data_IF_648618131174
#
_entry.id   IF_648618131174
#
_cell.length_a   1.000
_cell.length_b   1.000
_cell.length_c   1.000
_cell.angle_alpha   90.00
_cell.angle_beta   90.00
_cell.angle_gamma   90.00
#
_symmetry.space_group_name_H-M   'P 1'
#
loop_
_entity.id
_entity.type
_entity.pdbx_description
1 polymer ?
2 non-polymer ?
3 non-polymer ?
4 water ?
#
# COMPACT_ATOMS: atom_id res chain seq x y z
N UNK A 1 23.61 -10.07 -0.56
CA UNK A 1 24.35 -10.20 -1.81
C UNK A 1 23.67 -9.33 -2.84
N UNK A 2 24.48 -8.54 -3.57
CA UNK A 2 23.99 -7.78 -4.71
C UNK A 2 24.48 -8.55 -5.93
N UNK A 3 23.53 -9.15 -6.64
CA UNK A 3 23.82 -9.91 -7.84
C UNK A 3 24.19 -8.91 -8.96
N UNK A 4 24.95 -9.41 -9.91
CA UNK A 4 25.05 -8.71 -11.21
C UNK A 4 23.88 -9.17 -12.08
N UNK A 5 23.55 -8.37 -13.07
CA UNK A 5 22.45 -8.67 -13.99
C UNK A 5 22.53 -10.06 -14.61
N UNK A 6 23.65 -10.44 -15.21
CA UNK A 6 23.73 -11.73 -15.89
C UNK A 6 23.84 -12.87 -14.89
N UNK A 7 24.55 -12.63 -13.79
CA UNK A 7 24.57 -13.64 -12.71
C UNK A 7 23.14 -13.98 -12.28
N UNK A 8 22.34 -12.95 -12.02
CA UNK A 8 20.96 -13.17 -11.60
C UNK A 8 20.15 -13.86 -12.69
N UNK A 9 20.33 -13.43 -13.94
CA UNK A 9 19.59 -14.03 -15.04
C UNK A 9 19.88 -15.53 -15.12
N UNK A 10 21.14 -15.92 -14.93
CA UNK A 10 21.52 -17.32 -14.97
C UNK A 10 20.87 -18.10 -13.83
N UNK A 11 20.89 -17.49 -12.63
CA UNK A 11 20.36 -18.17 -11.47
C UNK A 11 18.84 -18.37 -11.58
N UNK A 12 18.18 -17.34 -12.13
CA UNK A 12 16.74 -17.42 -12.35
C UNK A 12 16.41 -18.45 -13.45
N UNK A 13 17.21 -18.50 -14.53
CA UNK A 13 16.98 -19.49 -15.58
C UNK A 13 17.13 -20.90 -15.00
N UNK A 14 18.16 -21.07 -14.17
CA UNK A 14 18.44 -22.38 -13.57
C UNK A 14 17.24 -22.87 -12.74
N UNK A 15 16.50 -21.94 -12.14
CA UNK A 15 15.35 -22.25 -11.29
C UNK A 15 14.03 -22.11 -12.05
N UNK A 16 14.08 -22.06 -13.38
CA UNK A 16 12.84 -22.24 -14.12
C UNK A 16 11.97 -21.00 -14.24
N UNK A 17 12.55 -19.79 -14.17
CA UNK A 17 11.71 -18.61 -14.29
C UNK A 17 11.48 -18.19 -15.72
N UNK A 18 12.28 -18.67 -16.67
CA UNK A 18 12.14 -18.19 -18.04
C UNK A 18 10.85 -18.74 -18.67
N UNK A 19 9.88 -17.83 -18.85
CA UNK A 19 8.61 -18.11 -19.43
C UNK A 19 7.79 -18.93 -18.43
N UNK A 20 7.81 -18.50 -17.18
CA UNK A 20 6.98 -19.12 -16.15
C UNK A 20 5.65 -18.35 -16.15
N UNK A 21 4.59 -19.13 -16.38
CA UNK A 21 3.20 -18.63 -16.41
C UNK A 21 3.10 -17.29 -17.17
N UNK A 22 3.70 -17.28 -18.37
CA UNK A 22 3.53 -16.16 -19.31
C UNK A 22 4.52 -15.01 -19.17
N UNK A 23 5.48 -15.14 -18.25
CA UNK A 23 6.48 -14.09 -18.06
C UNK A 23 7.86 -14.61 -18.42
N UNK A 24 8.40 -14.06 -19.50
CA UNK A 24 9.74 -14.35 -19.96
C UNK A 24 10.78 -13.89 -18.92
N UNK A 25 11.99 -14.45 -19.05
CA UNK A 25 13.04 -14.23 -18.06
C UNK A 25 13.35 -12.74 -17.81
N UNK A 26 13.36 -11.96 -18.90
CA UNK A 26 13.65 -10.56 -18.79
C UNK A 26 12.70 -9.82 -17.87
N UNK A 27 11.44 -10.29 -17.76
CA UNK A 27 10.51 -9.65 -16.85
C UNK A 27 10.99 -9.79 -15.40
N UNK A 28 11.50 -10.98 -15.09
CA UNK A 28 11.93 -11.31 -13.71
C UNK A 28 13.19 -10.52 -13.33
N UNK A 29 14.12 -10.43 -14.31
CA UNK A 29 15.36 -9.67 -14.09
C UNK A 29 15.02 -8.18 -13.93
N UNK A 30 14.12 -7.69 -14.78
CA UNK A 30 13.71 -6.27 -14.74
C UNK A 30 13.07 -5.97 -13.39
N UNK A 31 12.18 -6.88 -12.94
CA UNK A 31 11.46 -6.67 -11.67
C UNK A 31 12.48 -6.61 -10.52
N UNK A 32 13.42 -7.54 -10.51
CA UNK A 32 14.45 -7.57 -9.43
C UNK A 32 15.29 -6.28 -9.48
N UNK A 33 15.59 -5.81 -10.72
CA UNK A 33 16.39 -4.58 -10.89
C UNK A 33 15.67 -3.42 -10.20
N UNK A 34 14.40 -3.22 -10.57
CA UNK A 34 13.71 -2.05 -10.07
C UNK A 34 13.27 -2.22 -8.62
N UNK A 35 12.84 -3.42 -8.21
CA UNK A 35 12.40 -3.60 -6.83
C UNK A 35 13.55 -3.43 -5.83
N UNK A 36 14.72 -4.00 -6.10
CA UNK A 36 15.75 -4.10 -5.07
C UNK A 36 17.15 -3.71 -5.53
N UNK A 37 17.38 -3.42 -6.80
CA UNK A 37 18.71 -3.28 -7.32
C UNK A 37 19.52 -4.57 -7.23
N UNK A 38 18.81 -5.69 -7.40
CA UNK A 38 19.45 -7.01 -7.37
C UNK A 38 20.01 -7.37 -5.99
N UNK A 39 19.42 -6.81 -4.93
CA UNK A 39 19.96 -6.96 -3.57
C UNK A 39 19.10 -7.92 -2.74
N UNK A 40 19.66 -9.05 -2.33
CA UNK A 40 18.92 -10.02 -1.53
C UNK A 40 18.61 -9.49 -0.14
N UNK A 41 19.27 -8.46 0.36
CA UNK A 41 19.03 -7.99 1.69
C UNK A 41 18.20 -6.73 1.76
N UNK A 42 17.63 -6.31 0.63
CA UNK A 42 16.80 -5.14 0.62
C UNK A 42 15.57 -5.35 1.51
N UNK A 43 15.21 -4.32 2.27
CA UNK A 43 13.98 -4.29 3.01
C UNK A 43 13.35 -2.91 2.90
N UNK A 44 12.02 -2.88 2.82
CA UNK A 44 11.29 -1.63 2.83
C UNK A 44 10.01 -1.83 3.63
N UNK A 45 9.87 -1.00 4.68
CA UNK A 45 8.72 -1.04 5.52
C UNK A 45 7.62 -0.14 4.95
N UNK A 46 6.41 -0.68 4.91
CA UNK A 46 5.27 -0.05 4.27
C UNK A 46 4.39 0.62 5.33
N UNK A 47 3.53 1.50 4.82
CA UNK A 47 2.61 2.29 5.58
C UNK A 47 1.74 1.36 6.44
N UNK A 48 1.46 0.13 5.98
CA UNK A 48 0.48 -0.78 6.64
C UNK A 48 1.13 -1.68 7.71
N UNK A 49 2.41 -1.49 8.03
CA UNK A 49 3.12 -2.33 9.00
C UNK A 49 3.74 -3.59 8.39
N UNK A 50 3.48 -3.81 7.10
CA UNK A 50 4.11 -4.89 6.37
C UNK A 50 5.50 -4.45 5.92
N UNK A 51 6.33 -5.42 5.57
CA UNK A 51 7.65 -5.16 5.05
C UNK A 51 7.79 -5.98 3.77
N UNK A 52 8.53 -5.40 2.82
CA UNK A 52 8.89 -6.08 1.60
C UNK A 52 10.32 -6.56 1.77
N UNK A 53 10.57 -7.81 1.37
CA UNK A 53 11.80 -8.50 1.70
C UNK A 53 12.49 -9.04 0.45
N UNK A 54 13.79 -8.73 0.36
CA UNK A 54 14.70 -9.45 -0.51
C UNK A 54 14.73 -8.91 -1.94
N UNK A 55 15.24 -9.75 -2.82
CA UNK A 55 15.60 -9.32 -4.19
C UNK A 55 14.34 -9.00 -5.00
N UNK A 56 13.19 -9.63 -4.64
CA UNK A 56 11.91 -9.37 -5.32
C UNK A 56 10.91 -8.69 -4.37
N UNK A 57 11.39 -8.18 -3.25
CA UNK A 57 10.60 -7.31 -2.40
C UNK A 57 9.21 -7.93 -2.13
N UNK A 58 9.20 -9.16 -1.61
CA UNK A 58 8.01 -9.92 -1.33
C UNK A 58 7.46 -9.47 0.02
N UNK A 59 6.13 -9.32 0.09
CA UNK A 59 5.45 -8.61 1.15
C UNK A 59 4.97 -9.56 2.26
N UNK A 60 5.11 -9.08 3.51
CA UNK A 60 4.83 -9.83 4.73
C UNK A 60 3.35 -9.83 5.13
N UNK A 61 2.48 -9.10 4.44
CA UNK A 61 1.14 -9.34 4.79
C UNK A 61 0.66 -10.64 4.13
N UNK A 62 0.92 -10.72 2.82
CA UNK A 62 0.30 -11.78 2.02
C UNK A 62 1.14 -13.06 1.92
N UNK A 63 2.46 -12.94 1.91
CA UNK A 63 3.25 -14.02 1.31
C UNK A 63 4.13 -14.75 2.34
N UNK A 64 4.77 -14.00 3.24
CA UNK A 64 5.70 -14.60 4.20
C UNK A 64 5.37 -14.08 5.60
N UNK A 65 5.80 -14.83 6.62
CA UNK A 65 5.54 -14.46 7.97
C UNK A 65 6.78 -13.83 8.60
N UNK A 66 6.68 -12.58 9.05
CA UNK A 66 7.79 -11.96 9.78
C UNK A 66 7.47 -11.74 11.26
N UNK A 67 6.32 -12.23 11.73
CA UNK A 67 5.91 -12.08 13.12
C UNK A 67 5.64 -10.64 13.51
N UNK A 68 5.61 -9.72 12.54
CA UNK A 68 5.49 -8.28 12.85
C UNK A 68 4.34 -7.61 12.10
N UNK A 69 3.56 -8.37 11.31
CA UNK A 69 2.60 -7.81 10.37
C UNK A 69 1.19 -8.27 10.68
N UNK A 70 0.29 -7.34 11.01
CA UNK A 70 -1.09 -7.72 11.18
C UNK A 70 -1.69 -8.36 9.92
N UNK A 71 -2.60 -9.30 10.17
CA UNK A 71 -3.49 -9.89 9.16
C UNK A 71 -2.70 -10.68 8.12
N UNK A 72 -1.60 -11.28 8.56
CA UNK A 72 -0.69 -11.93 7.66
C UNK A 72 -1.21 -13.32 7.29
N UNK A 73 -1.09 -13.64 6.01
CA UNK A 73 -1.64 -14.84 5.43
C UNK A 73 -0.55 -15.88 5.20
N UNK A 74 0.70 -15.45 5.07
CA UNK A 74 1.79 -16.38 4.86
C UNK A 74 1.45 -17.42 3.78
N UNK A 75 1.06 -16.96 2.59
CA UNK A 75 0.63 -17.90 1.53
C UNK A 75 1.81 -18.75 1.02
N UNK A 76 3.06 -18.22 1.08
CA UNK A 76 4.22 -19.03 0.70
C UNK A 76 4.69 -19.96 1.82
N UNK A 77 4.12 -19.85 3.02
CA UNK A 77 4.45 -20.79 4.11
C UNK A 77 5.92 -20.75 4.50
N UNK A 78 6.46 -19.54 4.65
CA UNK A 78 7.84 -19.35 5.00
C UNK A 78 8.01 -18.16 5.95
N UNK A 79 9.06 -18.21 6.80
CA UNK A 79 9.50 -17.01 7.48
C UNK A 79 10.09 -16.02 6.46
N UNK A 80 9.80 -14.74 6.65
CA UNK A 80 10.33 -13.73 5.73
C UNK A 80 11.86 -13.75 5.68
N UNK A 81 12.53 -14.23 6.75
CA UNK A 81 14.01 -14.24 6.76
C UNK A 81 14.58 -15.06 5.62
N UNK A 82 13.86 -16.06 5.10
CA UNK A 82 14.40 -16.90 4.04
C UNK A 82 14.56 -16.05 2.77
N UNK A 83 13.76 -14.97 2.69
CA UNK A 83 13.83 -14.05 1.57
C UNK A 83 14.98 -13.04 1.69
N UNK A 84 15.82 -13.17 2.71
CA UNK A 84 17.02 -12.32 2.81
C UNK A 84 18.26 -13.16 2.64
N UNK A 85 18.14 -14.39 2.17
CA UNK A 85 19.25 -15.26 1.94
C UNK A 85 19.98 -14.88 0.64
N UNK A 86 21.27 -15.20 0.58
CA UNK A 86 22.07 -14.91 -0.64
C UNK A 86 21.69 -15.86 -1.78
N UNK A 87 21.14 -17.02 -1.39
CA UNK A 87 20.59 -18.03 -2.26
C UNK A 87 19.14 -17.63 -2.56
N UNK A 88 18.80 -17.47 -3.84
CA UNK A 88 17.46 -16.97 -4.23
C UNK A 88 16.39 -18.06 -4.33
N UNK A 89 16.73 -19.31 -4.05
CA UNK A 89 15.81 -20.44 -4.25
C UNK A 89 14.43 -20.20 -3.60
N UNK A 90 14.39 -19.78 -2.34
CA UNK A 90 13.13 -19.63 -1.64
C UNK A 90 12.35 -18.45 -2.19
N UNK A 91 13.07 -17.38 -2.57
CA UNK A 91 12.40 -16.24 -3.15
C UNK A 91 11.77 -16.60 -4.50
N UNK A 92 12.47 -17.42 -5.29
CA UNK A 92 11.93 -17.79 -6.57
C UNK A 92 10.68 -18.65 -6.38
N UNK A 93 10.71 -19.61 -5.44
CA UNK A 93 9.54 -20.46 -5.20
C UNK A 93 8.35 -19.59 -4.84
N UNK A 94 8.55 -18.63 -3.95
CA UNK A 94 7.47 -17.76 -3.55
C UNK A 94 6.97 -16.88 -4.68
N UNK A 95 7.89 -16.35 -5.48
CA UNK A 95 7.55 -15.52 -6.65
C UNK A 95 6.64 -16.31 -7.62
N UNK A 96 6.99 -17.58 -7.84
CA UNK A 96 6.16 -18.42 -8.72
C UNK A 96 4.74 -18.57 -8.16
N UNK A 97 4.61 -18.73 -6.84
CA UNK A 97 3.30 -18.80 -6.20
C UNK A 97 2.55 -17.48 -6.40
N UNK A 98 3.25 -16.36 -6.22
CA UNK A 98 2.58 -15.07 -6.32
C UNK A 98 2.00 -14.86 -7.71
N UNK A 99 2.82 -15.15 -8.73
CA UNK A 99 2.49 -14.81 -10.08
C UNK A 99 1.41 -15.68 -10.68
N UNK A 100 1.08 -16.77 -9.97
CA UNK A 100 0.01 -17.69 -10.32
C UNK A 100 -1.38 -17.04 -10.19
N UNK A 101 -1.49 -16.05 -9.32
CA UNK A 101 -2.75 -15.35 -9.05
C UNK A 101 -3.11 -14.41 -10.20
N UNK A 102 -4.35 -13.92 -10.19
CA UNK A 102 -4.95 -13.15 -11.27
C UNK A 102 -4.24 -11.81 -11.50
N UNK A 103 -3.50 -11.29 -10.51
CA UNK A 103 -2.75 -10.04 -10.63
C UNK A 103 -1.52 -10.26 -11.50
N UNK A 104 -1.05 -11.49 -11.61
CA UNK A 104 0.19 -11.75 -12.33
C UNK A 104 1.35 -10.98 -11.71
N UNK A 105 2.21 -10.41 -12.56
CA UNK A 105 3.38 -9.66 -12.04
C UNK A 105 3.00 -8.26 -11.54
N UNK A 106 1.73 -7.87 -11.62
CA UNK A 106 1.26 -6.62 -10.99
C UNK A 106 1.36 -6.66 -9.47
N UNK A 107 1.58 -7.86 -8.92
CA UNK A 107 1.93 -7.97 -7.51
C UNK A 107 3.15 -7.13 -7.16
N UNK A 108 4.04 -6.92 -8.14
CA UNK A 108 5.26 -6.14 -7.93
C UNK A 108 5.03 -4.75 -8.53
N UNK A 109 4.90 -3.76 -7.64
CA UNK A 109 4.61 -2.39 -8.10
C UNK A 109 5.69 -1.93 -9.06
N UNK A 110 6.95 -2.27 -8.78
CA UNK A 110 7.99 -1.77 -9.69
C UNK A 110 7.89 -2.46 -11.05
N UNK A 111 7.45 -3.72 -11.12
CA UNK A 111 7.21 -4.32 -12.41
C UNK A 111 6.09 -3.58 -13.15
N UNK A 112 4.98 -3.32 -12.46
CA UNK A 112 3.87 -2.65 -13.08
C UNK A 112 4.28 -1.28 -13.61
N UNK A 113 5.06 -0.52 -12.84
CA UNK A 113 5.35 0.85 -13.17
C UNK A 113 6.58 0.99 -14.05
N UNK A 114 7.57 0.11 -13.92
CA UNK A 114 8.89 0.29 -14.59
C UNK A 114 9.13 -0.72 -15.71
N UNK A 115 8.57 -1.92 -15.60
CA UNK A 115 8.92 -2.97 -16.53
C UNK A 115 7.84 -3.17 -17.60
N UNK A 116 6.59 -3.18 -17.16
CA UNK A 116 5.44 -3.35 -18.07
C UNK A 116 5.54 -2.35 -19.22
N UNK A 117 5.39 -2.85 -20.45
CA UNK A 117 5.44 -2.00 -21.63
C UNK A 117 6.85 -1.73 -22.17
N UNK A 118 7.89 -2.19 -21.47
CA UNK A 118 9.24 -1.97 -21.92
C UNK A 118 9.78 -3.21 -22.63
N UNK A 119 10.92 -3.06 -23.32
CA UNK A 119 11.57 -4.17 -24.01
C UNK A 119 12.40 -4.98 -22.98
N UNK A 120 11.71 -5.84 -22.26
CA UNK A 120 12.33 -6.55 -21.12
C UNK A 120 13.39 -7.53 -21.61
N UNK A 121 13.36 -7.94 -22.88
CA UNK A 121 14.36 -8.90 -23.39
C UNK A 121 15.77 -8.30 -23.33
N UNK A 122 15.86 -6.97 -23.26
CA UNK A 122 17.15 -6.34 -23.17
C UNK A 122 17.89 -6.73 -21.87
N UNK A 123 17.12 -7.11 -20.84
CA UNK A 123 17.73 -7.46 -19.55
C UNK A 123 18.57 -8.72 -19.62
N UNK A 124 18.35 -9.59 -20.63
CA UNK A 124 19.15 -10.80 -20.73
C UNK A 124 20.17 -10.76 -21.87
N UNK A 125 20.23 -9.66 -22.61
CA UNK A 125 21.14 -9.55 -23.73
C UNK A 125 22.58 -9.60 -23.22
N UNK A 126 23.40 -10.37 -23.93
CA UNK A 126 24.81 -10.49 -23.61
C UNK A 126 25.09 -11.48 -22.48
N UNK A 127 24.05 -12.03 -21.85
CA UNK A 127 24.26 -12.95 -20.75
C UNK A 127 24.49 -14.38 -21.28
N UNK A 128 25.38 -15.12 -20.60
CA UNK A 128 25.50 -16.57 -20.74
C UNK A 128 24.60 -17.18 -19.66
N UNK A 129 23.57 -17.90 -20.08
CA UNK A 129 22.61 -18.42 -19.14
C UNK A 129 22.85 -19.92 -18.93
N UNK B 1 -20.34 18.60 -1.02
CA UNK B 1 -20.78 19.41 0.13
C UNK B 1 -19.55 19.86 0.95
N UNK B 2 -19.53 21.14 1.32
CA UNK B 2 -18.51 21.69 2.21
C UNK B 2 -19.19 21.89 3.56
N UNK B 3 -18.80 21.06 4.52
CA UNK B 3 -19.37 21.13 5.85
C UNK B 3 -18.87 22.40 6.52
N UNK B 4 -19.63 22.99 7.42
CA UNK B 4 -19.03 23.92 8.38
C UNK B 4 -18.31 23.11 9.47
N UNK B 5 -17.46 23.80 10.22
CA UNK B 5 -16.67 23.22 11.28
C UNK B 5 -17.55 22.48 12.29
N UNK B 6 -18.50 23.19 12.88
CA UNK B 6 -19.33 22.54 13.89
C UNK B 6 -20.32 21.55 13.29
N UNK B 7 -20.77 21.74 12.04
CA UNK B 7 -21.62 20.76 11.39
C UNK B 7 -20.88 19.42 11.30
N UNK B 8 -19.63 19.49 10.89
CA UNK B 8 -18.82 18.30 10.77
C UNK B 8 -18.52 17.69 12.14
N UNK B 9 -18.22 18.52 13.13
CA UNK B 9 -17.96 18.02 14.47
C UNK B 9 -19.16 17.19 14.96
N UNK B 10 -20.36 17.73 14.72
CA UNK B 10 -21.57 17.05 15.20
C UNK B 10 -21.76 15.75 14.41
N UNK B 11 -21.55 15.74 13.09
CA UNK B 11 -21.71 14.54 12.29
C UNK B 11 -20.71 13.46 12.68
N UNK B 12 -19.48 13.87 12.96
CA UNK B 12 -18.44 12.95 13.38
C UNK B 12 -18.75 12.41 14.78
N UNK B 13 -19.27 13.27 15.65
CA UNK B 13 -19.60 12.81 17.00
C UNK B 13 -20.73 11.76 16.92
N UNK B 14 -21.75 12.01 16.10
CA UNK B 14 -22.91 11.08 15.96
C UNK B 14 -22.37 9.74 15.45
N UNK B 15 -21.29 9.77 14.66
CA UNK B 15 -20.73 8.53 14.08
C UNK B 15 -19.60 7.95 14.94
N UNK B 16 -19.48 8.41 16.18
CA UNK B 16 -18.65 7.78 17.18
C UNK B 16 -17.14 8.03 17.05
N UNK B 17 -16.73 9.14 16.42
CA UNK B 17 -15.29 9.41 16.31
C UNK B 17 -14.66 10.05 17.53
N UNK B 18 -15.44 10.60 18.47
CA UNK B 18 -14.77 11.22 19.62
C UNK B 18 -14.06 10.17 20.47
N UNK B 19 -12.73 10.29 20.57
CA UNK B 19 -11.91 9.38 21.34
C UNK B 19 -11.98 7.98 20.73
N UNK B 20 -12.16 7.90 19.41
CA UNK B 20 -12.05 6.64 18.73
C UNK B 20 -10.57 6.24 18.66
N UNK B 21 -10.22 5.04 19.15
CA UNK B 21 -8.84 4.55 19.20
C UNK B 21 -7.87 5.67 19.65
N UNK B 22 -8.25 6.45 20.67
CA UNK B 22 -7.31 7.37 21.32
C UNK B 22 -7.23 8.76 20.69
N UNK B 23 -8.12 9.03 19.74
CA UNK B 23 -8.11 10.34 19.06
C UNK B 23 -9.40 11.11 19.36
N UNK B 24 -9.27 12.21 20.09
CA UNK B 24 -10.38 13.04 20.44
C UNK B 24 -10.96 13.67 19.16
N UNK B 25 -12.20 14.14 19.30
CA UNK B 25 -12.98 14.68 18.17
C UNK B 25 -12.23 15.80 17.44
N UNK B 26 -11.58 16.69 18.21
CA UNK B 26 -10.86 17.79 17.58
C UNK B 26 -9.80 17.35 16.60
N UNK B 27 -9.17 16.21 16.85
CA UNK B 27 -8.21 15.66 15.90
C UNK B 27 -8.83 15.36 14.55
N UNK B 28 -10.03 14.81 14.54
CA UNK B 28 -10.72 14.43 13.35
C UNK B 28 -11.19 15.63 12.57
N UNK B 29 -11.68 16.62 13.28
CA UNK B 29 -12.13 17.85 12.64
C UNK B 29 -10.92 18.58 12.06
N UNK B 30 -9.83 18.67 12.83
CA UNK B 30 -8.60 19.29 12.36
C UNK B 30 -8.12 18.60 11.09
N UNK B 31 -8.07 17.28 11.06
CA UNK B 31 -7.57 16.54 9.91
C UNK B 31 -8.43 16.83 8.70
N UNK B 32 -9.75 16.82 8.85
CA UNK B 32 -10.63 17.14 7.73
C UNK B 32 -10.42 18.58 7.26
N UNK B 33 -10.26 19.50 8.21
CA UNK B 33 -10.02 20.89 7.84
C UNK B 33 -8.80 21.00 6.91
N UNK B 34 -7.69 20.43 7.34
CA UNK B 34 -6.46 20.65 6.55
C UNK B 34 -6.38 19.73 5.32
N UNK B 35 -6.93 18.51 5.37
CA UNK B 35 -6.88 17.60 4.21
C UNK B 35 -7.76 18.14 3.06
N UNK B 36 -8.96 18.62 3.37
CA UNK B 36 -9.96 18.88 2.33
C UNK B 36 -10.67 20.22 2.49
N UNK B 37 -10.47 20.96 3.56
CA UNK B 37 -11.31 22.10 3.82
C UNK B 37 -12.77 21.71 4.04
N UNK B 38 -12.97 20.54 4.65
CA UNK B 38 -14.30 20.02 4.99
C UNK B 38 -15.14 19.74 3.75
N UNK B 39 -14.49 19.34 2.66
CA UNK B 39 -15.14 19.18 1.39
C UNK B 39 -15.24 17.72 0.96
N UNK B 40 -16.48 17.22 0.90
CA UNK B 40 -16.69 15.83 0.52
C UNK B 40 -16.34 15.50 -0.93
N UNK B 41 -16.25 16.56 -1.77
CA UNK B 41 -15.98 16.39 -3.22
C UNK B 41 -14.49 16.49 -3.57
N UNK B 42 -13.64 16.72 -2.55
CA UNK B 42 -12.23 16.98 -2.84
C UNK B 42 -11.57 15.74 -3.45
N UNK B 43 -10.73 15.96 -4.44
CA UNK B 43 -9.88 14.91 -4.97
C UNK B 43 -8.49 15.46 -5.25
N UNK B 44 -7.49 14.60 -5.10
CA UNK B 44 -6.12 14.99 -5.44
C UNK B 44 -5.44 13.76 -6.02
N UNK B 45 -5.03 13.87 -7.29
CA UNK B 45 -4.42 12.78 -8.04
C UNK B 45 -2.94 12.81 -7.74
N UNK B 46 -2.39 11.65 -7.37
CA UNK B 46 -1.02 11.49 -6.92
C UNK B 46 -0.11 11.03 -8.07
N UNK B 47 1.16 11.41 -7.95
CA UNK B 47 2.25 11.11 -8.89
C UNK B 47 2.58 9.62 -8.89
N UNK B 48 2.25 8.93 -7.79
CA UNK B 48 2.39 7.46 -7.72
C UNK B 48 1.22 6.79 -8.45
N UNK B 49 0.28 7.58 -8.98
CA UNK B 49 -0.84 7.10 -9.79
C UNK B 49 -2.16 7.09 -9.03
N UNK B 50 -2.08 7.09 -7.70
CA UNK B 50 -3.26 6.99 -6.85
C UNK B 50 -4.00 8.34 -6.78
N UNK B 51 -5.16 8.31 -6.14
CA UNK B 51 -5.99 9.49 -5.90
C UNK B 51 -6.43 9.46 -4.44
N UNK B 52 -6.47 10.64 -3.82
CA UNK B 52 -7.01 10.82 -2.47
C UNK B 52 -8.42 11.38 -2.61
N UNK B 53 -9.37 10.78 -1.87
CA UNK B 53 -10.79 11.04 -2.10
C UNK B 53 -11.46 11.60 -0.86
N UNK B 54 -12.21 12.68 -1.03
CA UNK B 54 -13.24 13.09 -0.11
C UNK B 54 -12.72 13.89 1.08
N UNK B 55 -13.56 14.00 2.10
CA UNK B 55 -13.37 14.92 3.21
C UNK B 55 -12.13 14.59 4.05
N UNK B 56 -11.75 13.31 4.07
CA UNK B 56 -10.53 12.89 4.75
C UNK B 56 -9.49 12.36 3.77
N UNK B 57 -9.63 12.65 2.46
CA UNK B 57 -8.58 12.40 1.51
C UNK B 57 -7.98 11.01 1.65
N UNK B 58 -8.86 10.02 1.62
CA UNK B 58 -8.47 8.62 1.71
C UNK B 58 -7.86 8.18 0.36
N UNK B 59 -6.76 7.41 0.44
CA UNK B 59 -5.94 7.10 -0.72
C UNK B 59 -6.33 5.76 -1.35
N UNK B 60 -6.41 5.74 -2.68
CA UNK B 60 -6.96 4.62 -3.44
C UNK B 60 -6.00 3.44 -3.54
N UNK B 61 -4.70 3.64 -3.26
CA UNK B 61 -3.76 2.53 -3.37
C UNK B 61 -4.15 1.42 -2.39
N UNK B 62 -4.45 1.81 -1.15
CA UNK B 62 -4.60 0.87 -0.05
C UNK B 62 -6.07 0.59 0.30
N UNK B 63 -6.91 1.61 0.19
CA UNK B 63 -8.13 1.63 0.98
C UNK B 63 -9.41 1.40 0.18
N UNK B 64 -9.46 1.75 -1.10
CA UNK B 64 -10.68 1.65 -1.86
C UNK B 64 -10.36 1.20 -3.28
N UNK B 65 -11.37 0.66 -3.98
CA UNK B 65 -11.19 0.24 -5.38
C UNK B 65 -11.54 1.38 -6.34
N UNK B 66 -10.56 1.84 -7.12
CA UNK B 66 -10.77 2.88 -8.17
C UNK B 66 -10.93 2.25 -9.55
N UNK B 67 -10.92 0.92 -9.64
CA UNK B 67 -11.14 0.20 -10.91
C UNK B 67 -9.87 -0.08 -11.71
N UNK B 68 -8.73 0.42 -11.22
CA UNK B 68 -7.44 0.23 -11.88
C UNK B 68 -6.73 -0.99 -11.29
N UNK B 69 -5.97 -1.67 -12.15
CA UNK B 69 -5.23 -2.90 -11.84
C UNK B 69 -6.19 -4.07 -11.71
N UNK B 70 -5.70 -5.31 -11.98
CA UNK B 70 -6.56 -6.49 -11.93
C UNK B 70 -7.29 -6.65 -10.60
N UNK B 71 -6.61 -6.32 -9.49
CA UNK B 71 -7.17 -6.38 -8.17
C UNK B 71 -6.51 -5.30 -7.31
N UNK B 72 -7.35 -4.43 -6.74
CA UNK B 72 -6.83 -3.41 -5.82
C UNK B 72 -6.89 -3.97 -4.39
N UNK B 73 -6.09 -3.39 -3.51
CA UNK B 73 -5.96 -3.87 -2.14
C UNK B 73 -7.31 -3.70 -1.41
N UNK B 74 -7.89 -2.49 -1.54
CA UNK B 74 -9.25 -2.19 -1.16
C UNK B 74 -9.57 -2.69 0.25
N UNK B 75 -8.80 -2.20 1.23
CA UNK B 75 -8.96 -2.63 2.61
C UNK B 75 -10.32 -2.25 3.20
N UNK B 76 -10.88 -1.12 2.76
CA UNK B 76 -12.20 -0.70 3.23
C UNK B 76 -13.36 -1.41 2.50
N UNK B 77 -13.08 -2.19 1.47
CA UNK B 77 -14.10 -2.94 0.76
C UNK B 77 -15.17 -2.07 0.12
N UNK B 78 -14.74 -0.99 -0.54
CA UNK B 78 -15.66 0.01 -1.14
C UNK B 78 -15.10 0.53 -2.46
N UNK B 79 -15.99 0.93 -3.39
CA UNK B 79 -15.54 1.76 -4.50
C UNK B 79 -15.16 3.13 -3.96
N UNK B 80 -14.08 3.72 -4.50
CA UNK B 80 -13.60 5.02 -4.05
C UNK B 80 -14.70 6.06 -4.20
N UNK B 81 -15.60 5.86 -5.18
CA UNK B 81 -16.69 6.78 -5.48
C UNK B 81 -17.52 7.11 -4.24
N UNK B 82 -17.70 6.15 -3.32
CA UNK B 82 -18.56 6.37 -2.13
C UNK B 82 -17.93 7.38 -1.18
N UNK B 83 -16.62 7.61 -1.32
CA UNK B 83 -15.92 8.60 -0.50
C UNK B 83 -16.16 10.03 -0.99
N UNK B 84 -16.98 10.23 -2.02
CA UNK B 84 -17.34 11.58 -2.49
C UNK B 84 -18.80 11.92 -2.13
N UNK B 85 -19.45 11.11 -1.29
CA UNK B 85 -20.88 11.35 -0.90
C UNK B 85 -20.99 12.50 0.09
N UNK B 86 -22.11 13.21 0.04
CA UNK B 86 -22.37 14.31 0.94
C UNK B 86 -22.58 13.84 2.38
N UNK B 87 -23.15 12.63 2.56
CA UNK B 87 -23.21 11.96 3.87
C UNK B 87 -21.87 11.25 4.08
N UNK B 88 -21.24 11.50 5.24
CA UNK B 88 -19.85 11.08 5.53
C UNK B 88 -19.74 9.64 6.03
N UNK B 89 -20.86 8.92 6.19
CA UNK B 89 -20.88 7.59 6.82
C UNK B 89 -19.77 6.67 6.30
N UNK B 90 -19.63 6.49 4.98
CA UNK B 90 -18.69 5.51 4.46
C UNK B 90 -17.26 6.02 4.70
N UNK B 91 -17.03 7.34 4.56
CA UNK B 91 -15.71 7.91 4.81
C UNK B 91 -15.30 7.67 6.27
N UNK B 92 -16.24 7.87 7.21
CA UNK B 92 -15.92 7.68 8.60
C UNK B 92 -15.63 6.19 8.88
N UNK B 93 -16.44 5.28 8.34
CA UNK B 93 -16.19 3.85 8.54
C UNK B 93 -14.78 3.48 8.06
N UNK B 94 -14.38 3.99 6.89
CA UNK B 94 -13.07 3.69 6.33
C UNK B 94 -11.95 4.38 7.16
N UNK B 95 -12.20 5.61 7.64
CA UNK B 95 -11.22 6.30 8.47
C UNK B 95 -10.94 5.51 9.75
N UNK B 96 -12.00 4.95 10.33
CA UNK B 96 -11.85 4.13 11.54
C UNK B 96 -10.97 2.92 11.26
N UNK B 97 -11.16 2.28 10.10
CA UNK B 97 -10.33 1.14 9.70
C UNK B 97 -8.87 1.58 9.58
N UNK B 98 -8.63 2.76 8.98
CA UNK B 98 -7.25 3.25 8.79
C UNK B 98 -6.57 3.54 10.14
N UNK B 99 -7.28 4.21 11.04
CA UNK B 99 -6.67 4.69 12.27
C UNK B 99 -6.40 3.54 13.26
N UNK B 100 -7.03 2.39 13.06
CA UNK B 100 -6.85 1.21 13.88
C UNK B 100 -5.46 0.60 13.71
N UNK B 101 -4.78 0.93 12.60
CA UNK B 101 -3.44 0.41 12.34
C UNK B 101 -2.40 1.20 13.16
N UNK B 102 -1.16 0.67 13.19
CA UNK B 102 -0.11 1.13 14.09
C UNK B 102 0.39 2.54 13.81
N UNK B 103 -0.02 3.12 12.68
CA UNK B 103 0.37 4.45 12.29
C UNK B 103 -0.59 5.50 12.88
N UNK B 104 -1.74 5.04 13.39
CA UNK B 104 -2.76 5.95 13.90
C UNK B 104 -3.08 7.05 12.90
N UNK B 105 -3.25 8.26 13.40
CA UNK B 105 -3.65 9.37 12.49
C UNK B 105 -2.49 9.91 11.64
N UNK B 106 -1.29 9.36 11.82
CA UNK B 106 -0.17 9.67 10.94
C UNK B 106 -0.45 9.16 9.52
N UNK B 107 -1.49 8.34 9.34
CA UNK B 107 -1.92 7.97 8.00
C UNK B 107 -2.35 9.18 7.18
N UNK B 108 -2.75 10.27 7.85
CA UNK B 108 -3.10 11.51 7.18
C UNK B 108 -1.91 12.46 7.28
N UNK B 109 -1.36 12.77 6.10
CA UNK B 109 -0.23 13.73 5.98
C UNK B 109 -0.58 15.04 6.68
N UNK B 110 -1.79 15.55 6.45
CA UNK B 110 -2.17 16.81 7.02
C UNK B 110 -2.31 16.72 8.54
N UNK B 111 -2.80 15.59 9.07
CA UNK B 111 -2.83 15.46 10.54
C UNK B 111 -1.39 15.52 11.10
N UNK B 112 -0.53 14.70 10.51
CA UNK B 112 0.85 14.62 11.01
C UNK B 112 1.52 16.00 10.99
N UNK B 113 1.27 16.78 9.93
CA UNK B 113 2.08 18.00 9.71
C UNK B 113 1.36 19.29 10.11
N UNK B 114 0.04 19.24 10.36
CA UNK B 114 -0.71 20.46 10.68
C UNK B 114 -1.50 20.34 11.99
N UNK B 115 -1.82 19.13 12.45
CA UNK B 115 -2.65 18.97 13.63
C UNK B 115 -1.87 18.45 14.84
N UNK B 116 -1.03 17.44 14.61
CA UNK B 116 -0.20 16.85 15.64
C UNK B 116 0.51 17.96 16.43
N UNK B 117 0.38 17.93 17.75
CA UNK B 117 1.01 18.87 18.61
C UNK B 117 0.28 20.17 18.85
N UNK B 118 -0.82 20.42 18.11
CA UNK B 118 -1.52 21.67 18.24
C UNK B 118 -2.66 21.50 19.25
N UNK B 119 -3.29 22.62 19.59
CA UNK B 119 -4.42 22.65 20.48
C UNK B 119 -5.68 22.19 19.74
N UNK B 120 -5.80 20.89 19.53
CA UNK B 120 -6.84 20.40 18.61
C UNK B 120 -8.23 20.62 19.21
N UNK B 121 -8.39 20.72 20.54
CA UNK B 121 -9.66 20.99 21.14
C UNK B 121 -10.32 22.26 20.63
N UNK B 122 -9.52 23.21 20.14
CA UNK B 122 -10.08 24.45 19.64
C UNK B 122 -11.04 24.16 18.48
N UNK B 123 -10.82 23.06 17.74
CA UNK B 123 -11.65 22.74 16.58
C UNK B 123 -13.12 22.46 16.96
N UNK B 124 -13.42 22.15 18.23
CA UNK B 124 -14.77 21.91 18.62
C UNK B 124 -15.29 23.03 19.54
N UNK B 125 -14.54 24.12 19.64
CA UNK B 125 -14.95 25.27 20.44
C UNK B 125 -16.25 25.82 19.86
N UNK B 126 -17.19 26.15 20.75
CA UNK B 126 -18.43 26.76 20.34
C UNK B 126 -19.45 25.81 19.72
N UNK B 127 -19.15 24.50 19.62
CA UNK B 127 -20.03 23.57 18.83
C UNK B 127 -21.21 22.96 19.62
N UNK B 128 -21.28 23.20 20.93
CA UNK B 128 -22.41 22.75 21.79
C UNK B 128 -22.77 21.28 21.49
N UNK B 129 -21.81 20.39 21.70
CA UNK B 129 -22.01 18.99 21.35
C UNK B 129 -22.47 18.16 22.57
X LIG C 1 9.43 -1.75 -4.16
X LIG D 1 12.83 -11.79 -22.00
X LIG E 1 8.11 -23.89 -7.42
X LIG F 1 -3.77 16.00 1.56
X LIG G 1 0.34 18.69 5.24
X LIG H 1 -7.27 26.38 6.97
X LIG I 1 -10.60 17.48 21.09
#
# INVERSE_FOLDING_TARGET
KVYSRCELAAAMKRLGLDNYRGYSLGNWVCAANYESGFNTQATNRNTDGSTDYGILQINSRWWCDDGKTPRSKNACGIPCSVLLRSDITEAVRCAKRIVSDGNGMNAWVAWRNRCRGTDVSKWIRGCRL
KVYSRCELAAAMKRLGLDNYRGYSLGNWVCAANYESGFNTQATNRNTDGSTDYGILQINSRWWCDDGKTPRSKNACGIPCSVLLRSDITEAVRCAKRIVSDGNGMNAWVAWRNRCRGTDVSKWIRGCRL
MG MG
CL CL
CL CL
MG MG
CL CL
CL CL
CL CL
#
